data_IF_858495279216
#
_entry.id   IF_858495279216
#
_cell.length_a   1.000
_cell.length_b   1.000
_cell.length_c   1.000
_cell.angle_alpha   90.00
_cell.angle_beta   90.00
_cell.angle_gamma   90.00
#
_symmetry.space_group_name_H-M   'P 1'
#
loop_
_entity.id
_entity.type
_entity.pdbx_description
1 polymer ?
#
# COMPACT_ATOMS: atom_id res chain seq x y z
N UNK A 1 14.23 -17.65 2.28
CA UNK A 1 13.67 -16.00 2.21
C UNK A 1 12.49 -16.28 1.48
N UNK A 2 11.75 -16.94 0.99
CA UNK A 2 10.31 -17.30 1.15
C UNK A 2 9.30 -17.05 2.24
N UNK A 3 9.65 -17.42 3.53
CA UNK A 3 9.28 -17.83 4.76
C UNK A 3 8.87 -16.17 5.48
N UNK A 4 10.46 -15.79 5.10
CA UNK A 4 10.63 -14.26 5.42
C UNK A 4 9.57 -13.20 5.12
N UNK A 5 9.47 -13.32 3.19
CA UNK A 5 9.02 -12.24 2.46
C UNK A 5 7.59 -12.12 2.77
N UNK A 6 7.32 -14.00 3.10
CA UNK A 6 5.36 -14.11 3.09
C UNK A 6 4.95 -13.56 5.09
N UNK A 7 6.37 -13.62 6.19
CA UNK A 7 5.68 -12.50 7.11
C UNK A 7 5.72 -11.54 6.93
N UNK A 8 6.63 -10.56 6.29
CA UNK A 8 6.76 -9.32 5.55
C UNK A 8 5.15 -9.00 4.96
N UNK A 9 5.10 -10.04 4.56
CA UNK A 9 3.78 -9.85 3.45
C UNK A 9 2.40 -9.73 3.77
N UNK A 10 2.61 -10.34 5.28
CA UNK A 10 1.31 -10.55 6.21
C UNK A 10 0.57 -9.47 7.21
N UNK A 11 2.14 -8.51 7.40
CA UNK A 11 2.19 -7.23 8.14
C UNK A 11 1.78 -6.02 7.17
N UNK A 12 2.37 -5.90 5.59
CA UNK A 12 1.63 -5.33 5.25
C UNK A 12 0.55 -5.47 4.86
N UNK A 13 -0.48 -6.16 4.66
CA UNK A 13 -1.81 -7.25 4.65
C UNK A 13 -2.31 -6.20 5.62
N UNK A 14 -1.98 -6.13 6.73
CA UNK A 14 -2.39 -5.68 8.50
C UNK A 14 -2.59 -4.25 7.63
N UNK A 15 -1.51 -3.37 7.65
CA UNK A 15 -1.45 -1.88 7.18
C UNK A 15 -2.42 -1.87 6.34
N UNK A 16 -2.17 -2.26 4.80
CA UNK A 16 -3.16 -2.26 3.91
C UNK A 16 -4.84 -2.18 4.82
N UNK A 17 -5.40 -3.41 5.15
CA UNK A 17 -6.73 -3.16 5.85
C UNK A 17 -6.70 -1.79 6.91
N UNK A 18 -6.14 -1.31 7.39
CA UNK A 18 -5.83 -0.26 8.38
C UNK A 18 -5.89 0.70 7.61
N UNK A 19 -5.32 1.19 6.49
CA UNK A 19 -4.99 2.59 5.79
C UNK A 19 -6.35 2.48 4.84
N UNK A 20 -6.95 1.48 4.44
CA UNK A 20 -8.33 1.39 3.33
C UNK A 20 -9.63 1.90 4.34
N UNK A 21 -9.58 1.10 5.44
CA UNK A 21 -10.77 1.73 6.81
C UNK A 21 -10.49 2.58 7.03
N UNK A 22 -9.35 3.45 7.27
CA UNK A 22 -9.19 4.80 7.58
C UNK A 22 -9.76 5.79 6.69
N UNK A 23 -9.12 5.09 5.38
CA UNK A 23 -9.54 6.21 3.74
C UNK A 23 -11.42 6.49 3.68
N UNK A 24 -12.39 5.18 3.95
CA UNK A 24 -13.55 4.33 3.68
C UNK A 24 -13.94 5.56 5.25
N UNK A 25 -13.68 5.42 6.20
CA UNK A 25 -14.33 6.17 7.70
C UNK A 25 -13.98 7.67 7.38
N UNK A 26 -12.46 8.11 6.57
CA UNK A 26 -13.00 9.54 6.14
C UNK A 26 -13.87 10.16 4.98
N UNK A 27 -13.79 9.21 4.40
CA UNK A 27 -15.10 9.67 3.13
C UNK A 27 -16.04 9.71 3.70
N UNK A 28 -16.60 9.02 4.34
CA UNK A 28 -18.09 8.08 5.05
C UNK A 28 -18.19 9.17 6.25
N UNK A 29 -17.43 10.10 7.13
CA UNK A 29 -17.48 10.96 7.79
C UNK A 29 -17.57 12.15 6.78
N UNK A 30 -17.06 12.52 6.40
CA UNK A 30 -17.16 13.75 5.37
C UNK A 30 -18.33 13.70 4.51
N UNK A 31 -19.15 12.97 3.70
CA UNK A 31 -19.97 12.57 3.28
C UNK A 31 -21.40 12.91 4.25
N UNK A 32 -21.31 12.71 5.74
CA UNK A 32 -22.24 13.01 6.31
C UNK A 32 -22.65 14.47 6.82
N UNK A 33 -21.35 15.31 6.23
CA UNK A 33 -22.13 16.48 6.42
C UNK A 33 -22.04 17.56 5.20
N UNK A 34 -22.03 16.76 3.95
CA UNK A 34 -22.24 17.46 2.82
C UNK A 34 -23.64 16.99 2.02
N UNK A 35 -23.65 17.94 1.35
CA UNK A 35 -25.49 18.39 0.69
C UNK A 35 -25.00 17.21 -0.45
N UNK A 36 -26.19 16.31 -1.25
CA UNK A 36 -25.99 15.73 -2.38
C UNK A 36 -24.96 16.23 -3.23
N UNK A 37 -25.29 17.32 -3.56
CA UNK A 37 -24.34 18.56 -4.46
C UNK A 37 -22.87 17.97 -4.43
N UNK A 38 -22.77 18.35 -3.02
CA UNK A 38 -21.38 18.56 -2.14
C UNK A 38 -20.78 17.09 -1.87
N UNK A 39 -21.51 16.13 -1.61
CA UNK A 39 -21.10 15.18 -1.58
C UNK A 39 -20.66 13.92 -3.19
N UNK A 40 -21.37 14.13 -4.04
CA UNK A 40 -20.97 13.81 -5.89
C UNK A 40 -19.71 14.83 -6.12
N UNK A 41 -19.82 16.20 -5.72
CA UNK A 41 -18.34 16.89 -6.44
C UNK A 41 -16.93 16.32 -5.33
N UNK A 42 -17.39 16.20 -4.15
CA UNK A 42 -16.13 15.69 -3.51
C UNK A 42 -15.89 14.37 -3.73
N UNK A 43 -16.85 13.11 -4.12
CA UNK A 43 -16.50 11.96 -4.65
C UNK A 43 -15.81 11.74 -5.72
N UNK A 44 -16.05 12.79 -7.04
CA UNK A 44 -15.36 12.99 -8.31
C UNK A 44 -13.92 13.27 -8.14
N UNK A 45 -13.87 14.23 -7.05
CA UNK A 45 -12.56 15.20 -7.09
C UNK A 45 -11.25 14.00 -6.37
N UNK A 46 -11.88 13.40 -4.77
CA UNK A 46 -11.14 11.69 -4.21
C UNK A 46 -10.54 10.66 -5.39
N UNK A 47 -11.63 10.62 -6.31
CA UNK A 47 -11.53 9.79 -7.67
C UNK A 47 -10.18 10.32 -8.17
N UNK A 48 -10.46 11.49 -8.51
CA UNK A 48 -9.41 11.87 -9.61
C UNK A 48 -8.09 12.24 -9.24
N UNK A 49 -8.13 12.64 -7.55
CA UNK A 49 -6.82 12.67 -6.93
C UNK A 49 -6.08 11.15 -6.79
N UNK A 50 -6.81 9.87 -6.33
CA UNK A 50 -6.51 8.98 -6.31
C UNK A 50 -6.07 8.40 -7.73
N UNK A 51 -6.76 8.50 -8.81
CA UNK A 51 -6.05 8.21 -10.21
C UNK A 51 -4.72 8.72 -9.96
N UNK A 52 -4.33 10.00 -10.28
CA UNK A 52 -3.44 10.29 -10.57
C UNK A 52 -2.55 10.38 -9.44
N UNK A 53 -2.95 10.18 -8.08
CA UNK A 53 -1.57 9.20 -7.07
C UNK A 53 -1.11 7.57 -7.95
N UNK A 54 -2.03 7.40 -8.56
CA UNK A 54 -2.07 5.65 -8.32
C UNK A 54 -1.01 6.24 -9.88
N UNK A 55 -1.46 6.46 -10.95
CA UNK A 55 -0.36 6.79 -11.94
C UNK A 55 0.86 7.68 -11.76
N UNK A 56 1.29 7.81 -10.82
CA UNK A 56 2.57 8.58 -9.98
C UNK A 56 3.14 7.55 -9.56
N UNK A 57 2.28 6.75 -8.86
CA UNK A 57 3.12 5.41 -7.65
C UNK A 57 3.40 4.31 -8.93
N UNK A 58 2.88 4.07 -9.80
CA UNK A 58 2.68 3.05 -11.05
C UNK A 58 4.34 3.73 -12.31
N UNK A 59 4.37 4.78 -12.04
CA UNK A 59 6.25 5.21 -12.92
C UNK A 59 6.94 4.46 -12.05
N UNK A 60 7.23 3.64 -10.58
CA UNK A 60 8.15 2.92 -10.10
C UNK A 60 8.26 1.38 -10.70
N UNK A 61 9.15 0.97 -11.50
CA UNK A 61 9.34 -0.32 -11.90
C UNK A 61 8.76 -1.32 -10.79
N UNK A 62 9.53 -1.27 -9.54
CA UNK A 62 9.14 -2.33 -8.38
C UNK A 62 7.72 -2.32 -7.89
N UNK A 63 6.51 -1.02 -7.89
CA UNK A 63 5.60 -0.72 -8.08
C UNK A 63 4.67 -1.70 -9.86
N UNK A 64 5.17 -1.47 -10.60
CA UNK A 64 4.67 -2.34 -11.77
C UNK A 64 4.92 -3.88 -11.78
N UNK A 65 5.81 -4.14 -11.17
CA UNK A 65 5.93 -5.52 -10.93
C UNK A 65 4.93 -5.81 -9.76
N UNK A 66 4.34 -5.85 -9.25
CA UNK A 66 3.19 -6.47 -8.13
C UNK A 66 1.91 -5.61 -8.62
N UNK A 67 1.33 -4.69 -10.04
CA UNK A 67 0.06 -4.05 -10.14
C UNK A 67 -0.80 -5.16 -10.64
N UNK A 68 -0.01 -6.06 -11.26
CA UNK A 68 -1.33 -7.71 -11.59
C UNK A 68 -1.61 -8.63 -10.33
N UNK A 69 -1.04 -8.34 -9.67
CA UNK A 69 -1.36 -9.16 -8.08
C UNK A 69 -1.87 -8.23 -7.02
N UNK A 70 -2.20 -6.99 -7.17
CA UNK A 70 -2.91 -6.55 -5.91
C UNK A 70 -3.46 -6.54 -5.25
N UNK A 71 -4.87 -8.10 -6.24
CA UNK A 71 -6.11 -8.59 -5.30
C UNK A 71 -5.25 -9.91 -4.37
N UNK A 72 -3.91 -10.23 -5.21
CA UNK A 72 -3.34 -11.68 -4.21
C UNK A 72 -2.91 -11.47 -2.67
N UNK A 73 -3.37 -11.62 -1.91
CA UNK A 73 -2.56 -11.88 -0.67
C UNK A 73 -1.06 -11.91 -0.12
N UNK A 74 -0.44 -12.62 -1.40
CA UNK A 74 1.28 -13.14 -1.15
C UNK A 74 1.66 -12.20 -2.52
N UNK A 75 0.94 -10.76 -2.92
CA UNK A 75 2.03 -10.42 -3.89
C UNK A 75 3.25 -10.38 -3.95
N UNK A 76 3.86 -10.16 -2.60
CA UNK A 76 5.07 -9.70 -2.82
C UNK A 76 6.06 -11.29 -3.39
N UNK A 77 5.52 -12.38 -2.97
CA UNK A 77 6.28 -13.83 -3.36
C UNK A 77 5.87 -14.26 -4.53
N UNK A 78 4.75 -14.01 -5.02
CA UNK A 78 3.95 -14.00 -6.62
C UNK A 78 4.57 -13.55 -7.74
N UNK A 79 4.55 -12.44 -7.26
CA UNK A 79 4.68 -11.76 -8.61
C UNK A 79 6.71 -11.25 -8.84
N UNK A 80 6.64 -11.22 -9.22
CA UNK A 80 8.07 -10.44 -9.80
C UNK A 80 9.21 -9.27 -8.98
N UNK A 81 8.22 -9.27 -7.92
CA UNK A 81 9.10 -8.23 -7.04
C UNK A 81 10.37 -8.81 -6.51
N UNK A 82 10.42 -9.91 -5.85
CA UNK A 82 12.03 -9.69 -5.58
C UNK A 82 12.98 -9.83 -6.51
N UNK A 83 12.36 -10.18 -8.27
CA UNK A 83 13.54 -10.12 -8.93
C UNK A 83 14.08 -8.84 -9.70
N UNK A 84 12.70 -7.67 -9.53
CA UNK A 84 13.13 -6.54 -9.60
C UNK A 84 14.20 -5.78 -8.79
N UNK A 85 14.25 -6.33 -7.84
CA UNK A 85 15.16 -5.21 -6.76
C UNK A 85 16.19 -5.80 -6.69
N UNK A 86 17.25 -4.59 -6.44
CA UNK A 86 18.54 -4.62 -6.50
C UNK A 86 19.14 -5.73 -5.46
N UNK A 87 20.49 -6.14 -5.46
CA UNK A 87 20.98 -7.13 -5.19
C UNK A 87 21.07 -6.79 -3.27
N UNK A 88 21.68 -5.18 -2.92
CA UNK A 88 21.34 -4.64 -1.54
C UNK A 88 19.71 -4.66 -0.97
N UNK A 89 18.94 -4.21 -1.52
CA UNK A 89 17.59 -4.17 -1.32
C UNK A 89 16.78 -5.73 -0.95
N UNK A 90 17.32 -6.76 -1.68
CA UNK A 90 16.88 -8.05 -1.29
C UNK A 90 17.61 -8.74 -0.25
N UNK A 91 19.11 -7.83 0.09
CA UNK A 91 19.77 -8.63 0.83
C UNK A 91 18.81 -8.02 2.47
N UNK A 92 18.37 -6.40 2.51
CA UNK A 92 17.06 -5.87 3.29
C UNK A 92 16.11 -7.05 3.83
N UNK A 93 15.34 -7.06 2.97
CA UNK A 93 14.48 -8.19 2.88
C UNK A 93 14.58 -9.47 3.37
N UNK A 94 15.81 -10.17 2.71
CA UNK A 94 16.20 -11.33 3.76
C UNK A 94 16.37 -11.36 5.32
N UNK A 95 17.03 -10.43 5.59
CA UNK A 95 17.84 -10.17 7.03
C UNK A 95 16.43 -9.56 7.67
N UNK A 96 15.44 -9.04 7.50
CA UNK A 96 14.78 -8.10 7.98
C UNK A 96 13.91 -9.29 9.38
N UNK A 97 14.24 -8.56 10.33
CA UNK A 97 13.70 -8.71 11.26
C UNK A 97 12.06 -8.73 11.69
N UNK A 98 11.23 -9.67 11.03
CA UNK A 98 9.68 -9.55 11.23
C UNK A 98 8.89 -9.09 12.33
N UNK A 99 9.98 -9.24 13.60
CA UNK A 99 8.95 -8.89 15.03
C UNK A 99 9.39 -7.50 15.41
N UNK A 100 10.28 -6.75 14.40
CA UNK A 100 10.55 -5.24 15.12
C UNK A 100 9.10 -4.48 14.23
N UNK A 101 8.37 -4.96 13.23
CA UNK A 101 7.23 -4.80 12.55
C UNK A 101 6.30 -5.00 12.86
N UNK A 102 5.79 -3.52 13.68
CA UNK A 102 4.69 -2.96 14.61
C UNK A 102 3.48 -2.23 13.28
N UNK A 103 2.63 -2.42 13.25
CA UNK A 103 1.64 -1.90 12.90
C UNK A 103 1.46 -0.04 13.53
N UNK A 104 1.36 -0.10 14.65
CA UNK A 104 1.27 1.06 15.36
C UNK A 104 2.26 2.00 15.51
N UNK A 105 3.66 1.28 15.31
CA UNK A 105 4.53 2.19 14.43
C UNK A 105 4.36 3.13 12.95
N UNK A 106 3.81 2.00 12.40
CA UNK A 106 3.85 2.46 10.80
C UNK A 106 2.33 3.82 11.02
N UNK A 107 1.56 3.12 11.45
CA UNK A 107 0.30 4.45 11.76
C UNK A 107 0.60 5.39 12.34
N UNK A 108 1.44 5.39 12.60
CA UNK A 108 2.12 7.12 13.90
C UNK A 108 2.71 7.58 12.53
N UNK A 109 3.80 7.26 11.68
CA UNK A 109 4.67 7.55 10.77
C UNK A 109 4.69 6.53 9.66
N UNK A 110 3.85 6.64 8.18
CA UNK A 110 3.75 5.49 7.42
C UNK A 110 4.97 5.55 6.70
N UNK A 111 6.23 6.11 6.47
CA UNK A 111 7.29 5.81 6.35
C UNK A 111 8.31 4.95 6.59
N UNK A 112 8.10 4.86 8.11
CA UNK A 112 8.96 4.19 9.67
C UNK A 112 9.83 3.25 8.57
N UNK A 113 9.34 2.22 8.12
CA UNK A 113 10.23 1.21 7.56
C UNK A 113 10.74 1.34 5.78
N UNK A 114 10.42 2.33 5.65
CA UNK A 114 10.77 2.33 3.88
C UNK A 114 12.56 2.47 4.09
N UNK A 115 13.13 2.83 5.49
CA UNK A 115 14.97 2.59 4.99
C UNK A 115 15.24 0.92 5.33
N UNK A 116 13.99 0.40 5.70
CA UNK A 116 14.48 -1.43 6.64
C UNK A 116 13.89 -1.92 5.42
N UNK A 117 12.80 -1.64 4.97
CA UNK A 117 12.30 -2.36 3.77
C UNK A 117 12.20 -1.09 2.94
N UNK A 118 12.69 -1.53 1.65
CA UNK A 118 12.67 0.05 0.31
C UNK A 118 11.21 -0.45 -0.08
N UNK A 119 10.44 0.54 -0.52
CA UNK A 119 9.02 0.62 -0.65
C UNK A 119 8.02 0.53 -0.08
N UNK A 120 7.90 0.10 0.85
CA UNK A 120 7.04 -0.32 2.35
C UNK A 120 6.16 0.48 2.00
N UNK A 121 6.24 2.12 2.52
CA UNK A 121 5.06 2.70 2.48
C UNK A 121 4.46 3.07 1.13
N UNK A 122 5.06 2.85 -0.10
CA UNK A 122 4.14 2.71 -1.04
C UNK A 122 3.76 1.82 -1.78
N UNK A 123 4.19 0.85 -1.44
CA UNK A 123 3.63 -0.24 -1.69
C UNK A 123 2.11 -0.56 -0.96
N UNK A 124 2.14 -0.32 0.43
CA UNK A 124 1.31 -0.44 0.90
C UNK A 124 -0.09 0.79 0.20
N UNK A 125 0.36 2.29 0.31
CA UNK A 125 -0.70 3.36 -0.83
C UNK A 125 -1.06 2.39 -1.72
N UNK A 126 0.06 2.04 -2.90
CA UNK A 126 -0.63 1.88 -4.16
C UNK A 126 -1.51 0.50 -4.06
N UNK A 127 -1.24 -0.62 -3.32
CA UNK A 127 -2.87 -1.42 -2.75
C UNK A 127 -4.24 -1.02 -2.56
N UNK A 128 -3.52 0.21 -1.41
CA UNK A 128 -4.77 0.76 -1.09
C UNK A 128 -6.18 1.48 -1.81
N UNK A 129 -5.13 2.39 -2.76
CA UNK A 129 -5.44 3.02 -3.76
C UNK A 129 -6.23 2.38 -4.73
N UNK A 130 -5.75 0.97 -5.34
CA UNK A 130 -5.74 0.64 -6.08
C UNK A 130 -7.36 -0.17 -5.60
N UNK A 131 -7.51 -1.01 -4.44
CA UNK A 131 -8.43 -1.47 -3.66
C UNK A 131 -9.38 -0.27 -3.84
N UNK A 132 -9.24 1.29 -3.84
CA UNK A 132 -10.37 1.96 -4.05
C UNK A 132 -10.91 2.31 -4.74
N UNK A 133 -10.08 2.65 -6.12
CA UNK A 133 -10.35 2.86 -7.52
C UNK A 133 -11.19 1.67 -8.00
N UNK A 134 -10.73 0.51 -7.68
CA UNK A 134 -11.18 -0.64 -8.29
C UNK A 134 -12.61 -1.51 -8.12
N UNK A 135 -13.07 -0.78 -7.14
CA UNK A 135 -14.33 -0.79 -6.42
C UNK A 135 -15.25 -0.21 -6.31
#
# INVERSE_FOLDING_TARGET
MEATIRAIQNRINECIKHDYRFLENRIFLKLQYFSEEQSKSFLNQELADATDELANLHDNTVIQSITDYAENLDFLWESTFIETLTSSEKKKYANFDTSTLDVKQYTTKNDSYDEALPYFSKIVKFIVLSKYVLL
#
